data_IF_763006344025
#
_entry.id   IF_763006344025
#
_cell.length_a   1.000
_cell.length_b   1.000
_cell.length_c   1.000
_cell.angle_alpha   90.00
_cell.angle_beta   90.00
_cell.angle_gamma   90.00
#
_symmetry.space_group_name_H-M   'P 1'
#
loop_
_entity.id
_entity.type
_entity.pdbx_description
1 polymer ?
#
# COMPACT_ATOMS: atom_id res chain seq x y z
N UNK A 1 14.63 0.25 -6.75
CA UNK A 1 13.83 -0.43 -6.85
C UNK A 1 14.09 -1.99 -6.85
N UNK A 2 15.28 -2.60 -6.93
CA UNK A 2 15.60 -4.05 -6.46
C UNK A 2 14.52 -4.63 -5.23
N UNK A 3 14.60 -3.80 -4.28
CA UNK A 3 13.85 -4.73 -2.98
C UNK A 3 12.78 -4.51 -2.77
N UNK A 4 11.99 -3.59 -3.73
CA UNK A 4 10.70 -3.43 -3.44
C UNK A 4 9.89 -4.80 -4.75
N UNK A 5 10.49 -5.19 -5.62
CA UNK A 5 10.09 -6.33 -6.13
C UNK A 5 10.70 -7.55 -6.14
N UNK A 6 11.54 -7.78 -5.18
CA UNK A 6 11.86 -8.59 -4.18
C UNK A 6 10.66 -9.09 -3.49
N UNK A 7 10.10 -7.96 -2.47
CA UNK A 7 9.36 -7.74 -1.22
C UNK A 7 8.06 -8.09 -2.05
N UNK A 8 7.32 -7.81 -3.04
CA UNK A 8 5.90 -7.98 -4.14
C UNK A 8 6.70 -9.93 -3.88
N UNK A 9 7.21 -9.96 -4.83
CA UNK A 9 7.50 -11.63 -4.99
C UNK A 9 7.37 -13.09 -3.79
N UNK A 10 8.40 -12.65 -2.46
CA UNK A 10 8.11 -13.03 -1.47
C UNK A 10 6.19 -13.18 -0.88
N UNK A 11 5.63 -12.11 -1.33
CA UNK A 11 4.42 -11.33 -0.95
C UNK A 11 4.23 -10.32 0.07
N UNK A 12 5.16 -9.59 0.44
CA UNK A 12 4.97 -9.01 1.17
C UNK A 12 4.50 -7.07 0.21
N UNK A 13 3.60 -7.03 0.36
CA UNK A 13 2.53 -6.01 -0.64
C UNK A 13 3.76 -4.30 0.07
N UNK A 14 3.59 -3.90 -1.05
CA UNK A 14 3.84 -2.37 -0.38
C UNK A 14 3.17 -1.54 0.28
N UNK A 15 3.44 -0.69 0.98
CA UNK A 15 2.76 0.61 1.72
C UNK A 15 1.22 1.17 0.88
N UNK A 16 1.55 0.97 -0.32
CA UNK A 16 0.31 1.53 -0.92
C UNK A 16 -1.22 0.09 -0.91
N UNK A 17 -0.33 -1.08 -1.09
CA UNK A 17 -1.08 -2.36 -0.90
C UNK A 17 -1.82 -2.72 0.10
N UNK A 18 -1.14 -2.32 1.20
CA UNK A 18 -1.51 -2.25 3.05
C UNK A 18 -2.36 -1.27 3.28
N UNK A 19 -2.33 0.03 2.82
CA UNK A 19 -3.06 0.91 2.97
C UNK A 19 -4.77 1.13 1.89
N UNK A 20 -4.50 0.47 0.69
CA UNK A 20 -6.06 0.20 -0.14
C UNK A 20 -6.59 -1.19 0.84
N UNK A 21 -5.92 -2.33 1.44
CA UNK A 21 -6.48 -3.55 2.27
C UNK A 21 -7.40 -2.71 3.32
N UNK A 22 -6.48 -1.14 4.15
CA UNK A 22 -7.29 -0.46 5.12
C UNK A 22 -8.08 -0.37 4.97
N UNK A 23 -8.61 0.45 3.80
CA UNK A 23 -9.39 1.40 3.39
C UNK A 23 -10.98 0.21 2.96
N UNK A 24 -10.38 -0.58 2.40
CA UNK A 24 -11.12 -1.53 2.28
C UNK A 24 -12.24 -1.96 3.21
N UNK A 25 -11.84 -2.23 4.75
CA UNK A 25 -12.28 -2.20 5.95
C UNK A 25 -12.78 -0.93 6.62
N UNK A 26 -12.98 0.09 5.95
CA UNK A 26 -13.73 0.92 6.25
C UNK A 26 -12.34 1.74 7.60
N UNK A 27 -11.34 1.54 7.67
CA UNK A 27 -10.91 2.41 8.10
C UNK A 27 -10.17 3.64 8.08
N UNK A 28 -10.06 3.73 6.59
CA UNK A 28 -9.08 4.77 6.18
C UNK A 28 -10.06 5.13 4.81
N UNK A 29 -9.69 6.35 4.41
CA UNK A 29 -10.08 7.30 3.12
C UNK A 29 -9.57 7.11 1.95
N UNK A 30 -9.80 6.78 0.44
CA UNK A 30 -8.98 6.57 -0.26
C UNK A 30 -7.83 8.07 -0.29
N UNK A 31 -8.71 9.28 -0.43
CA UNK A 31 -7.70 10.52 -0.26
C UNK A 31 -6.78 10.67 0.76
N UNK A 32 -7.35 9.84 1.74
CA UNK A 32 -5.86 10.18 2.59
C UNK A 32 -4.57 8.91 2.08
N UNK A 33 -5.10 7.89 1.71
CA UNK A 33 -4.11 7.09 0.74
C UNK A 33 -3.37 7.41 -0.28
N UNK A 34 -3.92 7.69 -1.00
CA UNK A 34 -3.27 9.24 -2.17
C UNK A 34 -2.50 10.33 -1.60
N UNK A 35 -2.90 10.60 -0.47
CA UNK A 35 -2.26 11.91 0.64
C UNK A 35 -0.70 11.06 0.89
N UNK A 36 -0.66 9.76 1.54
CA UNK A 36 0.55 9.91 2.16
C UNK A 36 1.17 8.23 1.42
N UNK A 37 0.85 7.83 0.24
CA UNK A 37 1.41 7.58 -0.84
C UNK A 37 1.72 8.26 -1.80
N UNK A 38 2.77 9.07 -1.68
CA UNK A 38 3.01 9.94 -2.55
C UNK A 38 4.71 9.24 -3.27
N UNK A 39 4.51 8.82 -4.13
CA UNK A 39 6.20 7.78 -4.18
C UNK A 39 7.43 8.52 -3.96
#
# INVERSE_FOLDING_TARGET
MQVADAAQKIGIGDLRQWALMTAAHWVTSLAEINRVTKD
#
